data_IF_396745590209
#
_entry.id   IF_396745590209
#
_cell.length_a   1.000
_cell.length_b   1.000
_cell.length_c   1.000
_cell.angle_alpha   90.00
_cell.angle_beta   90.00
_cell.angle_gamma   90.00
#
_symmetry.space_group_name_H-M   'P 1'
#
loop_
_entity.id
_entity.type
_entity.pdbx_description
1 polymer ?
#
# COMPACT_ATOMS: atom_id res chain seq x y z
N UNK A 1 -75.62 -7.77 35.81
CA UNK A 1 -74.44 -7.19 35.94
C UNK A 1 -73.35 -7.80 36.11
N UNK A 2 -72.95 -8.82 36.35
CA UNK A 2 -71.53 -9.61 36.46
C UNK A 2 -71.18 -9.71 34.70
N UNK A 3 -71.85 -10.26 34.15
CA UNK A 3 -71.09 -10.11 32.71
C UNK A 3 -70.58 -9.15 31.69
N UNK A 4 -71.04 -7.72 32.19
CA UNK A 4 -70.55 -6.67 31.64
C UNK A 4 -68.95 -6.14 32.14
N UNK A 5 -68.89 -6.74 33.22
CA UNK A 5 -67.54 -6.62 33.63
C UNK A 5 -66.28 -7.31 33.26
N UNK A 6 -66.93 -8.16 33.00
CA UNK A 6 -65.89 -9.01 32.50
C UNK A 6 -65.31 -8.62 30.83
N UNK A 7 -66.13 -8.18 30.25
CA UNK A 7 -66.21 -7.73 28.96
C UNK A 7 -64.98 -6.42 28.72
N UNK A 8 -65.47 -5.36 29.43
CA UNK A 8 -64.75 -4.66 29.43
C UNK A 8 -63.26 -5.18 29.93
N UNK A 9 -63.21 -5.84 30.66
CA UNK A 9 -61.26 -6.53 30.79
C UNK A 9 -61.28 -7.28 29.63
N UNK A 10 -61.51 -7.86 29.20
CA UNK A 10 -61.27 -7.88 28.11
C UNK A 10 -61.11 -7.21 26.46
N UNK A 11 -61.65 -6.44 26.56
CA UNK A 11 -61.65 -4.98 25.74
C UNK A 11 -60.77 -4.08 26.22
N UNK A 12 -60.11 -3.79 27.32
CA UNK A 12 -58.78 -3.07 28.13
C UNK A 12 -57.86 -4.13 27.89
N UNK A 13 -57.80 -5.15 27.81
CA UNK A 13 -56.61 -6.69 27.52
C UNK A 13 -56.20 -6.41 26.15
N UNK A 14 -57.20 -6.42 25.35
CA UNK A 14 -57.03 -6.34 23.66
C UNK A 14 -55.99 -4.97 23.56
N UNK A 15 -57.16 -3.78 23.95
CA UNK A 15 -56.73 -2.52 23.89
C UNK A 15 -55.48 -2.53 23.73
N UNK A 16 -54.89 -3.04 25.22
CA UNK A 16 -53.01 -2.80 25.83
C UNK A 16 -52.28 -3.50 25.17
N UNK A 17 -52.68 -4.79 24.16
CA UNK A 17 -51.39 -5.73 23.45
C UNK A 17 -51.39 -4.76 22.04
N UNK A 18 -52.62 -4.27 21.43
CA UNK A 18 -52.64 -3.47 20.18
C UNK A 18 -51.73 -2.22 20.26
N UNK A 19 -51.52 -1.91 21.68
CA UNK A 19 -50.38 -0.59 21.60
C UNK A 19 -48.85 -0.76 21.59
N UNK A 20 -48.20 -2.30 21.96
CA UNK A 20 -47.75 -3.06 21.98
C UNK A 20 -46.83 -2.85 20.62
N UNK A 21 -47.19 -3.17 19.79
CA UNK A 21 -46.58 -3.37 18.34
C UNK A 21 -46.90 -2.49 17.53
N UNK A 22 -47.26 -1.29 17.70
CA UNK A 22 -47.14 0.45 16.94
C UNK A 22 -45.82 0.59 17.46
N UNK A 23 -44.83 0.83 17.84
CA UNK A 23 -43.70 0.91 17.91
C UNK A 23 -42.39 1.50 17.37
N UNK A 24 -42.11 -0.06 16.87
CA UNK A 24 -41.22 -0.84 15.75
C UNK A 24 -41.13 -0.03 14.51
N UNK A 25 -42.03 -0.24 14.29
CA UNK A 25 -42.15 0.30 12.70
C UNK A 25 -42.18 1.97 12.24
N UNK A 26 -41.97 3.43 12.94
CA UNK A 26 -41.67 4.65 13.68
C UNK A 26 -40.35 4.72 13.50
N UNK A 27 -39.60 3.25 13.97
CA UNK A 27 -38.08 4.55 14.32
C UNK A 27 -37.37 3.17 13.27
N UNK A 28 -37.82 2.53 12.74
CA UNK A 28 -37.21 1.97 11.51
C UNK A 28 -36.65 2.92 10.57
N UNK A 29 -35.43 3.12 10.45
CA UNK A 29 -34.90 4.26 9.19
C UNK A 29 -34.59 5.95 10.26
N UNK A 30 -35.24 5.77 11.06
CA UNK A 30 -34.82 7.02 12.03
C UNK A 30 -33.48 7.81 11.84
N UNK A 31 -32.77 7.00 12.45
CA UNK A 31 -31.48 6.59 12.53
C UNK A 31 -30.12 6.71 11.17
N UNK A 32 -30.79 5.91 10.18
CA UNK A 32 -30.49 6.08 8.97
C UNK A 32 -30.36 7.15 8.07
N UNK A 33 -28.77 7.87 7.84
CA UNK A 33 -28.80 9.36 7.17
C UNK A 33 -28.75 8.96 5.70
N UNK A 34 -29.30 9.45 5.11
CA UNK A 34 -30.17 8.84 3.73
C UNK A 34 -28.98 9.74 2.70
N UNK A 35 -28.11 10.17 3.40
CA UNK A 35 -26.76 10.68 2.85
C UNK A 35 -25.31 10.10 3.38
N UNK A 36 -25.68 8.68 4.03
CA UNK A 36 -24.35 8.14 4.18
C UNK A 36 -24.49 6.88 2.95
N UNK A 37 -23.68 6.78 2.55
CA UNK A 37 -23.66 5.95 1.27
C UNK A 37 -22.95 4.44 1.57
N UNK A 38 -24.37 3.52 1.76
CA UNK A 38 -23.62 2.43 1.80
C UNK A 38 -23.02 2.02 0.99
N UNK A 39 -21.76 0.49 1.12
CA UNK A 39 -20.87 -0.06 0.63
C UNK A 39 -21.29 -0.51 -0.94
N UNK A 40 -23.21 -0.77 -0.56
CA UNK A 40 -23.49 -1.52 -1.81
C UNK A 40 -23.93 -0.28 -2.99
N UNK A 41 -24.17 1.20 -2.53
CA UNK A 41 -24.28 2.09 -3.08
C UNK A 41 -22.78 2.64 -4.24
N UNK A 42 -21.47 2.19 -3.71
CA UNK A 42 -20.17 2.48 -4.42
C UNK A 42 -20.29 1.50 -5.19
N UNK A 43 -19.62 2.05 -6.72
CA UNK A 43 -19.19 1.05 -8.18
C UNK A 43 -18.23 0.37 -7.09
N UNK A 44 -18.22 -0.69 -7.28
CA UNK A 44 -16.85 -1.75 -6.59
C UNK A 44 -15.61 -1.42 -7.52
N UNK A 45 -14.85 -0.71 -8.51
CA UNK A 45 -13.92 -0.30 -9.41
C UNK A 45 -13.29 1.07 -8.31
N UNK A 46 -14.29 1.28 -7.55
CA UNK A 46 -13.65 2.88 -6.82
C UNK A 46 -13.17 1.84 -5.73
N UNK A 47 -13.66 1.33 -4.90
CA UNK A 47 -12.49 0.38 -3.76
C UNK A 47 -11.02 -0.54 -4.80
N UNK A 48 -11.27 -0.17 -5.73
CA UNK A 48 -9.83 -0.87 -6.35
C UNK A 48 -8.92 0.58 -6.30
N UNK A 49 -9.26 1.39 -6.97
CA UNK A 49 -8.47 2.77 -7.05
C UNK A 49 -7.96 3.39 -5.30
N UNK A 50 -9.30 3.30 -4.60
CA UNK A 50 -8.99 3.44 -2.77
C UNK A 50 -7.51 2.63 -2.76
N UNK A 51 -7.65 1.20 -2.51
CA UNK A 51 -6.70 0.26 -2.67
C UNK A 51 -5.43 0.72 -3.02
N UNK A 52 -5.66 1.15 -4.42
CA UNK A 52 -4.53 0.95 -4.85
C UNK A 52 -3.73 2.43 -4.72
N UNK A 53 -4.32 3.45 -4.07
CA UNK A 53 -3.45 4.78 -3.43
C UNK A 53 -3.18 4.39 -2.23
N UNK A 54 -3.49 3.87 -1.25
CA UNK A 54 -3.23 3.35 -0.03
C UNK A 54 -2.48 2.37 -0.41
N UNK A 55 -1.71 1.56 -0.98
CA UNK A 55 -1.34 0.26 -1.18
C UNK A 55 0.34 1.32 -1.49
N UNK A 56 -0.03 2.40 -2.61
CA UNK A 56 1.05 3.21 -3.22
C UNK A 56 1.58 4.35 -1.87
N UNK A 57 0.78 5.06 -1.26
CA UNK A 57 1.18 5.29 -0.20
C UNK A 57 2.13 4.45 1.28
N UNK A 58 1.63 3.07 0.90
CA UNK A 58 3.06 2.42 2.10
C UNK A 58 3.73 1.78 1.44
N UNK A 59 4.12 2.28 0.27
CA UNK A 59 5.17 1.73 -0.68
C UNK A 59 6.11 2.74 -1.03
N UNK A 60 5.61 3.76 -0.73
CA UNK A 60 6.25 5.02 -1.30
C UNK A 60 6.23 5.75 -0.39
N UNK A 61 5.28 6.27 0.54
CA UNK A 61 5.85 7.04 1.96
C UNK A 61 6.56 7.16 3.11
N UNK A 62 6.34 7.50 4.22
CA UNK A 62 7.20 7.97 5.42
C UNK A 62 8.41 6.53 5.51
N UNK A 63 7.62 5.24 5.09
CA UNK A 63 8.60 4.73 6.32
C UNK A 63 9.59 4.04 4.95
N UNK A 64 9.41 4.91 3.50
CA UNK A 64 10.40 4.39 2.38
C UNK A 64 11.37 5.08 2.92
N UNK A 65 11.13 6.51 2.96
CA UNK A 65 11.97 7.74 3.09
C UNK A 65 13.03 7.00 4.49
N UNK A 66 12.52 6.63 5.51
CA UNK A 66 13.16 6.14 6.50
C UNK A 66 14.34 5.07 6.10
N UNK A 67 13.73 3.84 5.48
CA UNK A 67 14.48 2.55 5.06
C UNK A 67 15.02 3.59 3.79
N UNK A 68 15.51 4.67 3.19
CA UNK A 68 16.31 5.16 2.64
C UNK A 68 17.16 5.79 3.23
N UNK A 69 17.14 6.67 4.57
CA UNK A 69 17.96 6.96 6.01
C UNK A 69 18.97 5.65 6.00
N UNK A 70 18.58 4.93 6.68
CA UNK A 70 18.51 3.80 7.21
C UNK A 70 20.01 2.32 6.32
N UNK A 71 19.51 2.37 4.81
CA UNK A 71 20.04 2.22 4.08
C UNK A 71 21.37 2.53 3.67
N UNK A 72 21.76 4.28 4.02
CA UNK A 72 22.84 4.94 3.35
C UNK A 72 22.12 6.06 2.20
N UNK A 73 21.20 5.59 1.80
CA UNK A 73 20.50 6.33 0.92
C UNK A 73 20.57 7.97 1.05
N UNK A 74 19.88 8.12 2.09
CA UNK A 74 19.61 9.64 2.41
C UNK A 74 19.96 10.06 3.87
N UNK A 75 19.85 10.94 3.84
CA UNK A 75 20.48 11.77 5.38
C UNK A 75 19.58 12.25 5.95
N UNK A 76 18.78 12.50 7.20
CA UNK A 76 18.11 13.83 7.55
C UNK A 76 18.79 14.89 8.02
N UNK A 77 18.59 15.80 7.88
CA UNK A 77 19.06 17.27 8.24
C UNK A 77 18.44 18.09 9.57
N UNK A 78 17.24 17.97 9.69
CA UNK A 78 16.79 18.67 10.27
C UNK A 78 15.63 18.11 10.61
N UNK A 79 15.06 19.13 11.64
CA UNK A 79 13.68 18.58 12.31
C UNK A 79 12.81 16.89 12.08
N UNK A 80 12.28 16.30 12.16
CA UNK A 80 11.81 15.22 12.20
C UNK A 80 12.67 13.93 11.33
N UNK A 81 13.34 14.57 10.64
CA UNK A 81 13.98 13.34 9.80
C UNK A 81 15.57 13.88 10.46
N UNK A 82 16.43 14.31 11.39
CA UNK A 82 17.44 14.18 12.09
C UNK A 82 17.27 13.23 13.11
N UNK A 83 16.25 13.62 13.65
CA UNK A 83 15.70 12.93 14.84
C UNK A 83 15.78 11.16 14.70
N UNK A 84 15.17 11.02 13.27
CA UNK A 84 14.96 9.34 13.16
C UNK A 84 16.47 8.92 12.47
N UNK A 85 16.90 9.86 11.80
CA UNK A 85 18.47 9.60 11.70
C UNK A 85 19.48 8.83 12.87
N UNK A 86 19.45 9.96 14.12
CA UNK A 86 19.86 10.44 14.56
C UNK A 86 19.46 8.41 15.56
N UNK A 87 18.49 7.47 15.05
CA UNK A 87 17.71 6.35 15.44
C UNK A 87 16.89 6.90 16.83
N UNK A 88 16.21 7.80 17.00
CA UNK A 88 15.20 8.85 17.86
C UNK A 88 13.38 8.25 17.18
N UNK A 89 13.30 7.09 16.70
CA UNK A 89 11.93 6.69 16.11
C UNK A 89 10.90 7.12 17.92
N UNK A 90 9.70 7.77 17.34
CA UNK A 90 8.42 7.09 17.95
C UNK A 90 7.75 6.36 17.84
N UNK A 91 6.26 5.99 18.41
CA UNK A 91 6.09 5.07 18.42
C UNK A 91 4.98 5.43 17.31
N UNK A 92 4.45 6.72 16.65
CA UNK A 92 3.57 7.35 15.72
C UNK A 92 4.30 7.52 14.50
N UNK A 93 5.28 6.94 14.50
CA UNK A 93 6.41 6.90 12.98
C UNK A 93 6.09 6.03 11.89
N UNK A 94 5.02 4.69 12.03
CA UNK A 94 4.76 4.14 11.58
C UNK A 94 2.91 3.98 11.56
N UNK A 95 2.39 5.26 12.68
CA UNK A 95 0.69 5.38 11.99
C UNK A 95 -0.03 4.98 10.94
N UNK A 96 0.49 5.81 9.76
CA UNK A 96 -0.07 6.38 8.66
C UNK A 96 0.44 4.97 7.53
N UNK A 97 1.58 4.62 7.42
CA UNK A 97 1.57 3.18 6.87
C UNK A 97 0.41 1.83 7.40
N UNK A 98 1.12 1.83 8.92
CA UNK A 98 -0.22 0.90 9.45
C UNK A 98 -1.56 1.54 9.07
N UNK A 99 -2.24 2.09 9.20
CA UNK A 99 -3.70 2.84 8.82
C UNK A 99 -3.56 2.38 6.96
N UNK A 100 -2.55 2.77 5.96
CA UNK A 100 -2.76 2.56 4.53
C UNK A 100 -3.20 0.58 4.51
N UNK A 101 -2.14 -0.24 5.40
CA UNK A 101 -2.47 -1.19 4.93
C UNK A 101 -3.74 -1.94 5.63
N UNK A 102 -4.54 -0.98 6.95
CA UNK A 102 -5.17 -2.14 7.28
C UNK A 102 -6.91 -1.43 6.74
N UNK A 103 -7.15 0.03 6.91
CA UNK A 103 -7.81 0.69 6.53
C UNK A 103 -7.93 1.03 4.90
N UNK A 104 -6.88 1.19 4.56
CA UNK A 104 -6.62 1.62 3.16
C UNK A 104 -6.88 0.31 2.14
N UNK A 105 -5.81 -0.40 2.01
CA UNK A 105 -5.66 -1.67 1.60
C UNK A 105 -6.69 -3.02 1.76
N UNK A 106 -6.67 -3.22 3.21
CA UNK A 106 -7.10 -4.97 3.73
C UNK A 106 -8.74 -4.62 3.30
N UNK A 107 -9.43 -3.53 3.79
CA UNK A 107 -10.50 -3.10 3.38
C UNK A 107 -11.28 -3.35 2.32
N UNK A 108 -10.53 -2.27 1.29
CA UNK A 108 -10.68 -2.28 -0.42
C UNK A 108 -10.72 -3.50 -0.73
N UNK A 109 -9.94 -4.09 -0.40
CA UNK A 109 -9.35 -5.25 -1.06
C UNK A 109 -10.15 -6.38 -1.01
N UNK A 110 -10.47 -7.15 -0.07
CA UNK A 110 -11.28 -7.84 0.77
C UNK A 110 -12.52 -7.65 0.72
N UNK A 111 -13.13 -6.35 0.07
CA UNK A 111 -14.34 -6.09 -0.09
C UNK A 111 -14.58 -6.59 -1.70
N UNK A 112 -13.66 -6.03 -3.02
CA UNK A 112 -13.71 -6.64 -3.83
C UNK A 112 -13.13 -8.13 -4.13
N UNK A 113 -12.63 -8.77 -3.32
CA UNK A 113 -12.27 -10.54 -3.38
C UNK A 113 -13.76 -11.22 -2.84
N UNK A 114 -14.20 -10.74 -1.88
CA UNK A 114 -15.41 -11.18 -1.43
C UNK A 114 -16.95 -11.05 -2.15
N UNK A 115 -17.09 -9.82 -2.98
CA UNK A 115 -18.05 -8.79 -3.12
C UNK A 115 -18.17 -8.84 -4.83
N UNK A 116 -17.54 -8.87 -5.71
CA UNK A 116 -17.06 -8.87 -6.87
C UNK A 116 -17.26 -10.16 -8.07
N UNK A 117 -18.57 -9.92 -9.13
CA UNK A 117 -18.52 -10.97 -9.85
C UNK A 117 -17.17 -11.04 -10.91
N UNK A 118 -16.41 -10.28 -11.17
CA UNK A 118 -14.84 -10.11 -11.57
C UNK A 118 -14.28 -10.75 -11.46
N UNK A 119 -13.66 -11.98 -12.19
CA UNK A 119 -12.91 -12.70 -11.70
C UNK A 119 -11.04 -11.55 -12.18
N UNK A 120 -11.29 -10.71 -13.11
CA UNK A 120 -9.87 -10.04 -12.82
C UNK A 120 -9.70 -9.13 -12.08
N UNK A 121 -10.85 -8.39 -11.70
CA UNK A 121 -11.15 -7.29 -10.31
C UNK A 121 -10.71 -8.17 -8.99
N UNK A 122 -11.13 -9.57 -9.16
CA UNK A 122 -10.80 -10.15 -7.69
C UNK A 122 -9.57 -10.72 -7.78
N UNK A 123 -8.74 -11.04 -9.22
CA UNK A 123 -7.33 -11.58 -9.27
C UNK A 123 -6.32 -10.34 -8.91
N UNK A 124 -6.63 -8.81 -9.40
CA UNK A 124 -5.79 -7.98 -8.94
C UNK A 124 -6.00 -7.21 -7.62
N UNK A 125 -7.22 -7.16 -6.71
CA UNK A 125 -7.77 -7.14 -5.58
C UNK A 125 -6.33 -7.62 -4.61
N UNK A 126 -6.60 -9.37 -5.10
CA UNK A 126 -6.01 -10.34 -4.72
C UNK A 126 -3.69 -10.16 -4.24
N UNK A 127 -3.65 -9.58 -5.66
CA UNK A 127 -2.21 -9.14 -5.52
C UNK A 127 -2.12 -7.64 -4.98
N UNK A 128 -2.75 -7.07 -5.04
CA UNK A 128 -2.54 -5.95 -4.13
C UNK A 128 -2.60 -6.08 -2.31
N UNK A 129 -3.40 -6.61 -1.91
CA UNK A 129 -3.72 -7.03 -0.84
C UNK A 129 -1.93 -8.30 -0.35
N UNK A 130 -1.66 -9.76 -1.23
CA UNK A 130 -0.32 -9.87 -1.03
C UNK A 130 0.99 -9.21 -0.99
N UNK A 131 0.66 -8.25 -1.95
CA UNK A 131 1.65 -6.80 -2.05
C UNK A 131 2.13 -6.39 -0.88
N UNK A 132 0.92 -5.85 -0.23
CA UNK A 132 0.51 -4.44 1.21
C UNK A 132 1.51 -5.62 2.41
N UNK A 133 0.68 -6.86 2.26
CA UNK A 133 0.99 -7.87 3.55
C UNK A 133 2.49 -8.22 3.58
N UNK A 134 3.04 -8.48 2.52
CA UNK A 134 4.15 -8.91 2.46
C UNK A 134 5.49 -7.89 2.99
N UNK A 135 4.90 -6.51 2.40
CA UNK A 135 5.46 -5.47 2.97
C UNK A 135 5.48 -5.53 4.35
N UNK A 136 4.70 -5.34 5.00
CA UNK A 136 4.15 -5.12 6.44
C UNK A 136 4.69 -6.08 7.46
N UNK A 137 4.81 -7.18 6.72
CA UNK A 137 5.79 -8.20 7.19
C UNK A 137 7.10 -7.97 7.38
N UNK A 138 7.69 -7.42 5.99
CA UNK A 138 8.92 -6.77 5.61
C UNK A 138 9.20 -5.51 6.87
N UNK A 139 8.57 -4.25 7.26
CA UNK A 139 8.58 -3.33 7.94
C UNK A 139 8.83 -4.00 9.34
N UNK A 140 7.64 -4.30 10.28
CA UNK A 140 7.73 -4.82 11.48
C UNK A 140 7.04 -5.81 12.12
N UNK A 141 7.72 -7.07 10.92
CA UNK A 141 7.95 -8.40 11.63
C UNK A 141 6.75 -9.24 11.92
N UNK A 142 5.88 -9.45 12.93
CA UNK A 142 4.71 -10.25 13.55
C UNK A 142 3.90 -8.80 13.14
N UNK A 143 2.46 -9.73 12.01
CA UNK A 143 1.86 -8.67 11.67
C UNK A 143 0.61 -9.01 12.26
N UNK A 144 -0.94 -8.83 12.49
CA UNK A 144 -2.02 -9.21 12.16
C UNK A 144 -2.41 -9.20 10.65
N UNK A 145 -2.75 -10.56 10.12
CA UNK A 145 -3.04 -10.95 9.03
C UNK A 145 -4.48 -11.95 9.23
N UNK A 146 -3.97 -13.11 9.79
CA UNK A 146 -5.65 -13.86 9.83
C UNK A 146 -6.66 -13.52 10.02
N UNK A 147 -7.08 -12.30 11.02
CA UNK A 147 -8.05 -12.49 12.35
C UNK A 147 -8.45 -10.68 11.37
N UNK A 148 -7.48 -9.90 10.80
CA UNK A 148 -7.30 -9.08 10.16
C UNK A 148 -8.54 -8.15 9.46
N UNK A 149 -9.05 -7.66 9.85
CA UNK A 149 -10.79 -7.12 8.70
C UNK A 149 -11.92 -7.59 9.30
N UNK A 150 -11.66 -8.68 10.24
CA UNK A 150 -13.07 -9.24 10.88
C UNK A 150 -13.60 -8.38 12.31
N UNK A 151 -14.65 -7.70 11.33
CA UNK A 151 -15.23 -6.83 12.13
C UNK A 151 -15.85 -7.22 13.90
N UNK A 152 -16.22 -8.46 14.07
CA UNK A 152 -16.22 -9.53 15.54
C UNK A 152 -14.92 -9.21 16.09
N UNK A 153 -13.99 -9.29 15.87
CA UNK A 153 -12.63 -9.43 16.49
C UNK A 153 -11.99 -7.84 16.96
N UNK A 154 -12.38 -7.39 18.14
CA UNK A 154 -11.52 -5.88 18.31
C UNK A 154 -10.24 -6.43 18.49
N UNK A 155 -9.53 -7.42 18.97
CA UNK A 155 -8.02 -7.24 19.27
C UNK A 155 -7.20 -8.62 18.84
N UNK A 156 -7.09 -7.73 16.89
CA UNK A 156 -6.80 -9.77 16.14
C UNK A 156 -5.33 -9.96 16.82
N UNK A 157 -5.01 -11.05 16.78
CA UNK A 157 -3.49 -11.50 17.13
C UNK A 157 -2.84 -11.59 15.88
N UNK A 158 -1.50 -11.07 16.24
CA UNK A 158 -0.08 -10.98 15.49
C UNK A 158 0.34 -12.09 15.06
N UNK A 159 0.07 -12.63 13.89
CA UNK A 159 1.19 -13.70 13.23
C UNK A 159 2.10 -13.52 13.27
N UNK A 160 3.44 -14.60 13.22
CA UNK A 160 4.51 -14.49 13.27
C UNK A 160 4.65 -14.18 11.83
N UNK A 161 5.81 -13.42 11.61
CA UNK A 161 6.36 -12.75 10.42
C UNK A 161 6.60 -13.65 8.91
N UNK A 162 6.82 -15.11 9.55
CA UNK A 162 7.28 -16.28 8.53
C UNK A 162 6.12 -16.44 7.79
N UNK A 163 4.49 -16.52 8.53
CA UNK A 163 3.61 -17.25 8.69
C UNK A 163 2.41 -15.92 7.65
N UNK A 164 3.47 -14.59 7.42
CA UNK A 164 2.71 -13.57 7.24
C UNK A 164 3.04 -13.51 5.74
N UNK A 165 4.25 -13.98 5.53
CA UNK A 165 5.16 -14.16 4.27
C UNK A 165 4.64 -14.97 3.48
N UNK A 166 4.25 -16.17 4.02
CA UNK A 166 3.42 -17.67 3.61
C UNK A 166 2.22 -17.38 2.66
N UNK A 167 1.11 -16.77 4.12
CA UNK A 167 0.07 -16.43 3.39
C UNK A 167 -0.10 -15.19 2.17
N UNK A 168 0.72 -14.25 2.67
CA UNK A 168 1.07 -12.98 1.06
C UNK A 168 1.09 -13.87 0.32
N UNK A 169 2.43 -15.25 -0.20
CA UNK A 169 2.87 -15.15 -0.93
C UNK A 169 1.59 -16.32 -1.79
N UNK A 170 0.75 -16.71 -0.61
CA UNK A 170 0.00 -18.15 -1.01
C UNK A 170 -1.80 -16.70 -1.91
N UNK A 171 -1.80 -15.82 -1.03
CA UNK A 171 -2.79 -14.56 -1.18
C UNK A 171 -2.18 -14.31 -3.19
N UNK A 172 -0.68 -14.05 -3.00
CA UNK A 172 -0.19 -13.61 -4.69
C UNK A 172 -0.23 -14.77 -5.59
N UNK A 173 -0.60 -15.90 -5.14
CA UNK A 173 -0.69 -17.29 -5.86
C UNK A 173 -1.94 -16.92 -6.16
N UNK A 174 -2.94 -17.34 -5.86
CA UNK A 174 -4.78 -17.10 -5.86
C UNK A 174 -4.78 -16.24 -6.77
N UNK A 175 -4.11 -14.70 -6.39
CA UNK A 175 -4.24 -14.36 -7.57
C UNK A 175 -3.89 -14.07 -8.78
N UNK A 176 -2.69 -14.81 -8.70
CA UNK A 176 -2.13 -15.04 -10.63
C UNK A 176 -3.36 -16.57 -10.88
N UNK A 177 -3.63 -17.13 -10.22
CA UNK A 177 -4.25 -18.19 -10.86
C UNK A 177 -5.64 -17.74 -11.04
N UNK A 178 -6.15 -16.78 -10.72
CA UNK A 178 -7.77 -16.19 -10.60
C UNK A 178 -7.55 -15.05 -12.39
N UNK A 179 -6.59 -14.58 -12.15
CA UNK A 179 -6.10 -13.93 -13.31
C UNK A 179 -6.03 -14.71 -14.60
N UNK A 180 -5.21 -15.61 -14.49
CA UNK A 180 -5.11 -16.98 -15.69
C UNK A 180 -6.10 -17.10 -16.16
N UNK A 181 -7.50 -17.26 -15.15
CA UNK A 181 -9.12 -18.22 -15.77
C UNK A 181 -9.33 -16.84 -16.16
N UNK A 182 -9.27 -15.47 -15.86
CA UNK A 182 -9.75 -14.47 -15.92
C UNK A 182 -9.89 -13.76 -17.67
N UNK A 183 -11.44 -13.51 -18.19
CA UNK A 183 -11.35 -12.93 -19.41
C UNK A 183 -10.68 -11.74 -19.33
N UNK A 184 -9.74 -11.40 -20.56
CA UNK A 184 -9.16 -10.31 -20.75
C UNK A 184 -10.24 -9.03 -20.76
N UNK A 185 -9.58 -7.87 -19.97
CA UNK A 185 -10.68 -6.87 -19.90
C UNK A 185 -9.80 -5.20 -19.46
N UNK A 186 -10.45 -4.18 -19.78
CA UNK A 186 -9.86 -3.00 -19.21
C UNK A 186 -10.51 -2.28 -18.12
N UNK A 187 -9.98 -1.76 -17.09
CA UNK A 187 -10.32 -1.80 -15.95
C UNK A 187 -9.79 0.45 -16.07
N UNK A 188 -10.30 1.25 -16.26
CA UNK A 188 -9.34 2.27 -16.47
C UNK A 188 -9.69 2.95 -15.14
N UNK A 189 -9.80 2.19 -14.01
CA UNK A 189 -9.63 2.76 -12.54
C UNK A 189 -8.80 2.01 -11.89
N UNK A 190 -7.90 1.33 -12.58
CA UNK A 190 -7.14 0.55 -12.21
C UNK A 190 -5.42 1.13 -12.79
N UNK A 191 -5.41 2.20 -11.67
CA UNK A 191 -4.26 3.20 -11.71
C UNK A 191 -2.67 3.04 -12.47
N UNK A 192 -2.73 1.62 -12.11
CA UNK A 192 -1.18 1.09 -12.40
C UNK A 192 -0.96 0.18 -13.59
N UNK A 193 -2.12 -0.32 -14.48
CA UNK A 193 -1.97 -1.17 -15.30
C UNK A 193 -3.53 -1.46 -16.47
N UNK A 194 -4.53 -0.93 -15.98
CA UNK A 194 -5.80 -0.62 -16.59
C UNK A 194 -6.00 -1.80 -16.66
N UNK A 195 -6.17 -2.66 -15.99
CA UNK A 195 -6.81 -4.33 -16.00
C UNK A 195 -5.61 -5.25 -16.81
N UNK A 196 -4.61 -4.46 -17.15
CA UNK A 196 -3.41 -5.78 -18.23
C UNK A 196 -2.83 -7.09 -17.04
N UNK A 197 -4.14 -7.97 -17.32
CA UNK A 197 -3.62 -9.34 -16.56
C UNK A 197 -1.98 -10.09 -16.62
N UNK A 198 -1.37 -9.87 -17.84
CA UNK A 198 -0.50 -9.59 -18.03
C UNK A 198 0.66 -9.44 -17.17
N UNK A 199 0.71 -7.96 -17.03
CA UNK A 199 1.64 -7.30 -16.05
C UNK A 199 1.33 -7.21 -14.95
N UNK A 200 -0.23 -7.76 -14.00
CA UNK A 200 -0.35 -8.30 -12.84
C UNK A 200 0.81 -9.62 -12.68
N UNK A 201 0.25 -10.19 -13.40
CA UNK A 201 0.62 -11.88 -13.42
C UNK A 201 2.47 -11.60 -13.13
N UNK A 202 3.19 -10.82 -13.95
CA UNK A 202 4.27 -10.75 -14.04
C UNK A 202 4.87 -10.07 -12.35
N UNK A 203 4.46 -9.10 -12.41
CA UNK A 203 4.36 -8.22 -11.16
C UNK A 203 4.38 -9.17 -9.52
N UNK A 204 3.04 -10.23 -9.69
CA UNK A 204 3.21 -10.72 -8.84
C UNK A 204 3.94 -11.81 -8.49
N UNK A 205 4.77 -12.17 -9.58
CA UNK A 205 5.80 -13.11 -9.43
C UNK A 205 7.09 -12.85 -8.74
N UNK A 206 7.28 -11.22 -9.57
CA UNK A 206 8.50 -10.58 -8.98
C UNK A 206 8.07 -10.45 -7.26
N UNK A 207 7.23 -10.11 -6.93
CA UNK A 207 6.77 -9.81 -5.39
C UNK A 207 7.06 -11.09 -4.77
N UNK A 208 6.26 -12.13 -5.14
CA UNK A 208 6.55 -13.75 -4.87
C UNK A 208 8.37 -13.55 -4.45
N UNK A 209 9.36 -13.82 -5.73
CA UNK A 209 10.83 -13.68 -5.58
C UNK A 209 11.29 -12.08 -4.31
N UNK A 210 10.58 -11.50 -4.43
CA UNK A 210 11.20 -10.78 -3.06
C UNK A 210 11.11 -11.26 -1.90
N UNK A 211 10.16 -11.72 -1.29
CA UNK A 211 9.55 -12.21 -0.02
C UNK A 211 10.01 -13.59 0.20
N UNK A 212 10.61 -14.46 -1.10
CA UNK A 212 11.04 -15.83 -0.93
C UNK A 212 12.96 -15.29 -0.81
N UNK A 213 13.15 -13.93 -1.20
CA UNK A 213 14.44 -13.43 -0.83
C UNK A 213 14.38 -12.93 0.03
N UNK A 214 13.28 -12.11 1.27
CA UNK A 214 13.78 -11.64 2.43
C UNK A 214 13.63 -13.25 3.49
N UNK A 215 12.88 -14.15 3.05
CA UNK A 215 13.23 -14.95 3.78
C UNK A 215 14.31 -16.28 3.34
N UNK A 216 15.37 -15.96 2.71
CA UNK A 216 16.60 -16.70 2.29
C UNK A 216 16.40 -18.02 1.55
N UNK A 217 14.85 -18.00 0.95
CA UNK A 217 14.54 -19.35 0.15
C UNK A 217 15.47 -18.58 -1.30
N UNK A 218 16.55 -18.62 -1.59
CA UNK A 218 17.32 -18.76 -2.92
C UNK A 218 16.56 -18.94 -3.96
N UNK A 219 15.94 -20.78 -3.85
CA UNK A 219 15.68 -21.62 -4.80
C UNK A 219 14.22 -21.33 -5.30
N UNK A 220 13.10 -20.79 -4.47
CA UNK A 220 11.98 -20.62 -4.68
C UNK A 220 11.75 -19.15 -5.55
N UNK A 221 12.95 -18.53 -4.75
CA UNK A 221 12.82 -16.64 -5.33
C UNK A 221 13.39 -16.51 -6.92
N UNK A 222 14.46 -17.49 -7.24
CA UNK A 222 14.74 -17.39 -8.42
C UNK A 222 13.78 -18.25 -9.32
N UNK A 223 12.92 -19.20 -9.09
CA UNK A 223 12.26 -19.91 -9.70
C UNK A 223 11.04 -18.96 -10.20
N UNK A 224 10.58 -18.24 -8.86
CA UNK A 224 9.48 -16.95 -8.83
C UNK A 224 10.26 -15.81 -10.42
N UNK A 225 11.17 -15.42 -9.88
CA UNK A 225 11.89 -14.31 -10.45
C UNK A 225 11.97 -14.74 -12.58
N UNK A 226 11.92 -16.26 -12.58
CA UNK A 226 11.76 -16.39 -14.18
C UNK A 226 10.56 -16.24 -14.81
N UNK A 227 9.62 -16.07 -14.17
CA UNK A 227 8.38 -15.75 -14.10
C UNK A 227 7.89 -14.20 -13.92
N UNK A 228 8.87 -13.50 -13.36
CA UNK A 228 8.68 -11.96 -13.00
C UNK A 228 8.64 -11.06 -14.04
N UNK A 229 8.73 -10.02 -13.95
CA UNK A 229 8.72 -8.96 -14.71
C UNK A 229 9.93 -8.86 -16.01
N UNK A 230 9.35 -8.65 -17.32
CA UNK A 230 10.61 -9.50 -18.49
C UNK A 230 11.29 -7.78 -18.82
N UNK A 231 10.73 -6.93 -18.48
CA UNK A 231 11.31 -5.49 -18.98
C UNK A 231 10.85 -4.41 -18.37
N UNK A 232 10.76 -3.26 -18.36
CA UNK A 232 10.93 -1.84 -17.78
C UNK A 232 9.45 -1.26 -18.19
N UNK A 233 8.97 -1.86 -19.08
CA UNK A 233 7.53 -1.44 -19.51
C UNK A 233 6.29 -2.01 -18.64
N UNK A 234 6.65 -3.43 -18.12
CA UNK A 234 5.81 -3.74 -17.03
C UNK A 234 6.37 -3.86 -15.64
N UNK A 235 6.65 -2.76 -15.86
CA UNK A 235 6.84 -2.02 -14.17
C UNK A 235 5.81 -1.24 -13.35
N UNK A 236 5.61 -2.40 -12.35
CA UNK A 236 4.62 -1.26 -11.53
C UNK A 236 4.86 -0.17 -11.07
N UNK A 237 4.01 1.26 -11.52
CA UNK A 237 4.79 2.20 -11.13
C UNK A 237 3.59 2.60 -10.94
N UNK A 238 3.29 4.42 -10.13
CA UNK A 238 2.55 5.21 -10.15
C UNK A 238 3.56 6.12 -10.68
N UNK A 239 2.39 6.81 -11.54
CA UNK A 239 2.66 7.93 -12.43
C UNK A 239 1.77 9.35 -11.99
N UNK A 240 2.34 10.03 -11.89
CA UNK A 240 1.71 11.42 -11.24
C UNK A 240 0.55 12.06 -12.19
N UNK A 241 -0.26 12.44 -12.21
CA UNK A 241 -1.35 13.03 -13.13
C UNK A 241 -0.38 14.47 -13.74
N UNK A 242 -0.58 15.00 -14.21
CA UNK A 242 0.22 16.23 -15.27
C UNK A 242 -1.01 17.96 -14.77
N UNK A 243 -2.02 17.42 -13.81
CA UNK A 243 -2.71 18.66 -13.86
C UNK A 243 -3.54 19.17 -12.91
N UNK A 244 -3.53 18.06 -11.71
CA UNK A 244 -4.29 18.27 -10.35
C UNK A 244 -3.37 18.63 -9.34
N UNK A 245 -3.73 19.36 -8.59
CA UNK A 245 -3.10 20.07 -7.77
C UNK A 245 -2.93 18.69 -6.87
N UNK A 246 -1.61 18.32 -5.68
CA UNK A 246 -1.99 17.34 -5.79
C UNK A 246 -1.61 15.90 -5.26
N UNK A 247 -2.00 15.86 -7.18
CA UNK A 247 -1.09 13.89 -7.51
C UNK A 247 0.05 14.82 -8.11
N UNK A 248 1.08 14.64 -7.20
CA UNK A 248 2.19 14.57 -6.93
C UNK A 248 3.17 13.09 -6.95
N UNK A 249 4.87 12.96 -6.94
CA UNK A 249 5.53 12.53 -6.48
C UNK A 249 5.96 12.79 -4.91
N UNK A 250 5.47 11.43 -4.38
CA UNK A 250 5.51 11.45 -3.39
C UNK A 250 6.71 11.69 -2.38
N UNK A 251 7.85 11.34 -2.97
CA UNK A 251 8.94 12.46 -2.37
C UNK A 251 8.96 13.30 -2.78
N UNK A 252 8.67 14.19 -4.03
CA UNK A 252 8.42 15.49 -4.35
C UNK A 252 7.83 16.78 -3.42
N UNK A 253 6.26 15.64 -3.07
CA UNK A 253 5.50 16.59 -2.17
C UNK A 253 6.38 16.84 -0.48
N UNK A 254 7.24 16.15 0.00
CA UNK A 254 7.94 15.94 1.01
C UNK A 254 8.84 16.82 1.11
N UNK A 255 10.18 16.32 -0.04
CA UNK A 255 11.16 17.21 0.12
C UNK A 255 11.43 18.44 -0.53
N UNK A 256 10.33 18.42 -1.37
CA UNK A 256 10.47 19.74 -2.21
C UNK A 256 9.40 20.69 -1.55
N UNK A 257 8.70 20.07 -1.19
CA UNK A 257 7.41 21.05 -0.72
C UNK A 257 7.42 21.11 1.24
N UNK A 258 6.71 20.47 1.93
CA UNK A 258 6.22 20.29 3.40
C UNK A 258 7.40 20.31 3.81
N UNK A 259 8.75 19.83 3.79
CA UNK A 259 10.32 19.54 4.51
C UNK A 259 10.98 19.57 3.52
N UNK A 260 11.29 20.82 3.00
CA UNK A 260 12.36 21.42 2.26
C UNK A 260 13.55 21.09 2.81
N UNK A 261 14.79 20.59 2.81
CA UNK A 261 15.42 20.82 3.39
C UNK A 261 15.90 20.11 5.05
N UNK A 262 14.73 18.73 4.97
CA UNK A 262 15.29 18.39 6.08
C UNK A 262 15.34 16.84 5.73
N UNK A 263 15.29 16.73 4.64
CA UNK A 263 16.17 15.17 4.26
C UNK A 263 16.26 15.49 2.90
N UNK A 264 17.50 14.71 2.30
CA UNK A 264 18.56 14.76 1.45
C UNK A 264 19.81 13.90 1.48
N UNK A 265 20.50 14.01 0.63
CA UNK A 265 21.77 13.17 0.47
C UNK A 265 22.77 14.22 0.25
N UNK A 266 22.56 15.23 -0.28
CA UNK A 266 23.88 16.19 -0.40
C UNK A 266 23.51 17.72 0.32
N UNK A 267 24.66 18.10 1.60
CA UNK A 267 24.34 19.01 2.48
C UNK A 267 25.31 19.91 1.82
N UNK A 268 25.32 21.08 1.98
CA UNK A 268 25.90 22.57 1.60
C UNK A 268 27.35 22.60 2.35
N UNK A 269 27.73 21.90 3.56
CA UNK A 269 29.20 21.66 3.74
C UNK A 269 29.81 20.55 3.33
N UNK A 270 28.94 19.77 2.16
CA UNK A 270 29.76 18.72 1.25
C UNK A 270 29.82 17.30 1.69
N UNK A 271 28.74 17.48 3.27
CA UNK A 271 28.11 16.09 3.67
C UNK A 271 26.92 15.18 2.54
N UNK A 272 27.55 14.20 2.14
CA UNK A 272 27.22 13.64 1.20
C UNK A 272 26.56 11.67 1.96
N UNK A 273 25.57 11.94 1.29
CA UNK A 273 24.94 9.79 1.46
C UNK A 273 26.23 9.00 1.44
N UNK A 274 26.18 7.66 2.20
CA UNK A 274 27.04 6.91 1.07
C UNK A 274 26.50 6.56 0.17
N UNK A 275 25.18 6.77 -0.37
CA UNK A 275 24.64 6.18 -2.09
C UNK A 275 26.16 7.16 -3.00
N UNK A 276 25.52 8.51 -2.42
CA UNK A 276 26.44 9.68 -3.21
C UNK A 276 27.89 9.40 -3.03
N UNK A 277 28.65 8.83 -1.53
CA UNK A 277 29.86 8.78 -2.32
C UNK A 277 30.59 7.75 -3.00
N UNK A 278 29.85 6.04 -2.55
CA UNK A 278 30.11 5.29 -3.85
C UNK A 278 30.25 5.58 -5.37
N UNK A 279 28.83 6.29 -5.59
CA UNK A 279 29.05 6.73 -7.00
C UNK A 279 30.03 7.76 -7.28
N UNK A 280 30.61 8.44 -6.64
CA UNK A 280 31.65 10.09 -6.80
C UNK A 280 33.02 9.00 -7.20
N UNK A 281 33.21 9.10 -8.42
CA UNK A 281 34.55 8.39 -8.77
C UNK A 281 36.02 8.69 -8.18
N UNK A 282 35.76 9.98 -7.36
CA UNK A 282 36.83 10.52 -6.80
C UNK A 282 36.92 10.23 -5.54
N UNK A 283 36.05 9.45 -4.58
CA UNK A 283 35.99 9.23 -3.38
C UNK A 283 36.49 7.96 -3.17
N UNK A 284 36.87 7.78 -2.28
CA UNK A 284 37.89 6.25 -1.93
C UNK A 284 36.47 4.86 -1.93
N UNK A 285 35.80 5.42 -1.48
CA UNK A 285 34.44 4.24 -1.38
C UNK A 285 34.00 4.03 -2.80
N UNK A 286 34.44 4.92 -3.81
CA UNK A 286 33.68 4.40 -4.96
C UNK A 286 33.80 3.27 -5.49
N UNK A 287 33.00 2.50 -6.22
CA UNK A 287 33.12 1.56 -6.94
C UNK A 287 33.17 1.21 -8.39
N UNK A 288 33.94 3.25 -8.61
CA UNK A 288 33.72 3.68 -10.14
C UNK A 288 35.02 2.89 -10.71
N UNK A 289 34.81 1.70 -11.26
CA UNK A 289 36.00 0.78 -12.55
C UNK A 289 36.36 1.70 -13.66
N UNK A 290 37.26 0.80 -14.61
CA UNK A 290 37.44 0.91 -15.76
C UNK A 290 35.68 0.74 -16.74
N UNK A 291 35.14 -0.38 -16.12
CA UNK A 291 33.98 -1.04 -16.61
C UNK A 291 32.78 -0.38 -16.50
N UNK A 292 32.66 0.80 -15.47
CA UNK A 292 31.45 1.56 -14.66
C UNK A 292 31.89 2.98 -15.30
N UNK A 293 30.99 3.78 -15.32
CA UNK A 293 31.00 4.78 -14.97
C UNK A 293 29.34 5.67 -14.13
N UNK A 294 29.69 6.27 -13.08
CA UNK A 294 28.53 6.21 -12.32
C UNK A 294 27.97 7.47 -12.14
N UNK A 295 28.89 8.52 -12.54
CA UNK A 295 28.48 9.95 -13.05
C UNK A 295 27.46 10.13 -13.39
N UNK A 296 26.78 9.92 -14.05
CA UNK A 296 25.54 10.44 -14.59
C UNK A 296 24.48 9.73 -13.10
N UNK A 297 23.98 8.85 -12.81
CA UNK A 297 23.60 8.04 -11.83
C UNK A 297 23.96 8.72 -10.16
N UNK A 298 24.60 9.20 -10.41
CA UNK A 298 25.44 10.39 -8.94
C UNK A 298 24.32 11.95 -9.30
N UNK A 299 24.36 12.19 -10.32
CA UNK A 299 23.67 13.43 -10.18
C UNK A 299 22.06 13.23 -10.77
N UNK A 300 21.79 12.33 -10.94
CA UNK A 300 20.22 11.68 -11.00
C UNK A 300 19.40 11.57 -9.27
N UNK A 301 20.78 11.05 -8.60
CA UNK A 301 20.12 10.45 -7.45
C UNK A 301 20.62 11.86 -6.05
N UNK A 302 21.04 12.59 -6.97
CA UNK A 302 21.85 14.00 -6.16
C UNK A 302 20.43 14.75 -5.28
N UNK A 303 20.18 14.82 -4.18
CA UNK A 303 19.18 15.70 -3.26
C UNK A 303 19.34 16.63 -2.91
N UNK A 304 19.87 17.93 -3.06
CA UNK A 304 19.81 18.79 -1.98
C UNK A 304 19.18 19.10 -0.94
N UNK A 305 20.21 19.53 0.26
CA UNK A 305 19.91 20.28 1.68
C UNK A 305 18.51 21.35 0.99
N UNK A 306 19.11 22.59 0.09
CA UNK A 306 18.31 23.53 0.21
C UNK A 306 16.86 22.82 -0.49
N UNK A 307 16.61 21.91 -1.26
CA UNK A 307 15.46 21.16 -1.44
C UNK A 307 14.94 22.20 -2.91
N UNK A 308 15.89 22.86 -3.34
CA UNK A 308 15.86 23.74 -4.42
C UNK A 308 16.86 22.83 -5.72
N UNK A 309 17.62 21.83 -5.87
CA UNK A 309 18.35 21.08 -7.17
C UNK A 309 17.43 20.02 -6.76
N UNK A 310 16.34 20.04 -7.85
CA UNK A 310 15.46 18.31 -7.79
C UNK A 310 16.33 17.42 -9.02
N UNK A 311 17.02 16.36 -8.49
CA UNK A 311 17.39 15.35 -8.62
C UNK A 311 16.61 14.61 -9.43
N UNK A 312 16.81 14.12 -10.62
CA UNK A 312 15.46 13.34 -10.98
C UNK A 312 14.56 13.01 -10.52
N UNK A 313 15.27 12.01 -9.27
CA UNK A 313 13.88 11.46 -8.44
C UNK A 313 13.06 11.98 -7.84
N UNK A 314 13.35 13.24 -7.43
CA UNK A 314 12.54 14.07 -7.10
C UNK A 314 11.91 15.61 -8.08
N UNK A 315 11.25 15.06 -9.01
CA UNK A 315 10.44 15.72 -9.95
C UNK A 315 9.03 15.83 -9.27
N UNK A 316 8.47 16.76 -9.49
CA UNK A 316 7.12 16.50 -9.45
C UNK A 316 6.24 15.53 -10.07
N UNK A 317 7.02 14.93 -11.14
CA UNK A 317 5.87 14.37 -12.28
C UNK A 317 6.95 12.86 -12.07
N UNK A 318 7.65 12.98 -11.67
CA UNK A 318 8.54 11.97 -11.80
C UNK A 318 7.75 10.51 -11.77
N UNK A 319 7.85 9.51 -11.95
CA UNK A 319 6.64 7.79 -11.54
C UNK A 319 7.77 7.26 -10.53
N UNK A 320 6.67 6.45 -9.23
CA UNK A 320 7.24 5.83 -8.13
C UNK A 320 7.52 4.49 -8.82
N UNK A 321 8.45 4.30 -8.72
CA UNK A 321 8.84 2.71 -8.71
C UNK A 321 7.94 1.84 -7.73
N UNK A 322 7.12 1.05 -7.38
CA UNK A 322 6.96 -0.26 -6.18
C UNK A 322 7.37 -1.59 -6.57
N UNK A 323 7.73 -2.21 -7.67
CA UNK A 323 7.87 -3.23 -8.18
C UNK A 323 8.67 -3.54 -9.94
N UNK A 324 9.92 -4.02 -10.08
CA UNK A 324 10.78 -3.26 -10.97
C UNK A 324 11.10 -4.66 -11.89
N UNK A 325 11.31 -4.67 -13.49
CA UNK A 325 12.11 -5.29 -13.72
C UNK A 325 13.64 -5.34 -13.56
N UNK A 326 14.17 -4.38 -12.98
CA UNK A 326 15.69 -4.26 -12.10
C UNK A 326 15.62 -5.17 -11.07
N UNK A 327 14.67 -4.97 -10.11
CA UNK A 327 14.49 -5.83 -8.98
C UNK A 327 14.63 -7.50 -9.50
N UNK A 328 13.27 -7.37 -10.24
CA UNK A 328 13.12 -9.42 -10.86
C UNK A 328 14.67 -9.54 -11.77
N UNK A 329 15.74 -8.72 -11.98
CA UNK A 329 16.87 -9.17 -13.03
C UNK A 329 18.07 -9.22 -11.69
N UNK A 330 17.94 -8.65 -10.73
CA UNK A 330 18.86 -9.12 -9.60
C UNK A 330 18.62 -9.96 -8.62
N UNK A 331 17.23 -10.67 -8.60
CA UNK A 331 17.40 -11.80 -7.77
C UNK A 331 17.76 -12.79 -8.84
N UNK A 332 17.63 -12.57 -10.07
CA UNK A 332 17.99 -14.06 -11.52
C UNK A 332 19.15 -14.07 -11.55
#
# INVERSE_FOLDING_TARGET
MVKMKNIYKILVFFSLILITHSCEDIVEGINENPNDLTLSDVEERLFLTGGQLANIQLQCGHLNRVSGMYSGQLIGFAALYSNIYGYNLSTGESNDEWRHLYVGVTTNMRYIIENSDSELLRGIAMIIEGHAYGTGASLWGDIPYSEAGNSEIEDPVFDPQIQVYAQAIARLDEGIATLGSAPAGQIPEDILFEGDKAKWIAAANTLKARFYLHQKDYSNALTAAQSGISNASGDMRYRPGSSVSGDTNLFWTILAGSRAGDLGNNSEDGTESYLLQILDATNALSRNHAKTNETARRAYYMIDASGSSNAGIVEEREPQNMVTYFENKLIM
#
